data_IF_954799781429
#
_entry.id   IF_954799781429
#
_cell.length_a   1.000
_cell.length_b   1.000
_cell.length_c   1.000
_cell.angle_alpha   90.00
_cell.angle_beta   90.00
_cell.angle_gamma   90.00
#
_symmetry.space_group_name_H-M   'P 1'
#
loop_
_entity.id
_entity.type
_entity.pdbx_description
1 polymer ?
#
# COMPACT_ATOMS: atom_id res chain seq x y z
N UNK A 1 4.65 -21.48 13.15
CA UNK A 1 3.24 -21.73 14.41
C UNK A 1 4.51 -21.06 15.73
N UNK A 2 3.51 -20.02 16.15
CA UNK A 2 4.25 -19.59 17.16
C UNK A 2 3.77 -19.86 18.56
N UNK A 3 2.67 -20.94 18.76
CA UNK A 3 1.83 -21.35 19.88
C UNK A 3 1.30 -21.19 20.55
N UNK A 4 1.30 -19.52 20.20
CA UNK A 4 0.59 -18.60 21.34
C UNK A 4 -1.30 -18.55 20.76
N UNK A 5 -1.31 -18.32 20.03
CA UNK A 5 -2.80 -18.13 19.36
C UNK A 5 -2.55 -18.16 17.94
N UNK A 6 -4.28 -18.35 17.56
CA UNK A 6 -4.41 -18.64 15.87
C UNK A 6 -4.19 -17.44 15.33
N UNK A 7 -4.01 -16.96 13.87
CA UNK A 7 -4.05 -15.96 13.31
C UNK A 7 -5.56 -15.16 13.48
N UNK A 8 -5.49 -14.03 13.35
CA UNK A 8 -6.80 -13.01 13.36
C UNK A 8 -7.05 -13.00 12.62
N UNK A 9 -8.77 -14.02 12.56
CA UNK A 9 -9.67 -14.01 11.65
C UNK A 9 -11.47 -13.70 11.95
N UNK A 10 -12.04 -13.56 11.16
CA UNK A 10 -13.46 -13.24 11.77
C UNK A 10 -13.95 -14.18 12.03
N UNK A 11 -15.03 -14.31 13.47
CA UNK A 11 -15.67 -15.28 13.98
C UNK A 11 -17.26 -15.35 13.83
N UNK A 12 -17.46 -14.27 13.74
CA UNK A 12 -18.82 -14.24 12.85
C UNK A 12 -18.97 -12.96 11.50
N UNK A 13 -20.17 -13.21 10.89
CA UNK A 13 -20.45 -12.69 9.96
C UNK A 13 -21.32 -11.09 10.79
N UNK A 14 -20.69 -10.23 10.13
CA UNK A 14 -21.23 -8.64 10.88
C UNK A 14 -21.84 -7.79 9.96
N UNK A 15 -23.00 -7.25 9.66
CA UNK A 15 -23.29 -6.26 8.55
C UNK A 15 -23.01 -4.93 9.17
N UNK A 16 -22.52 -3.70 8.23
CA UNK A 16 -21.89 -2.60 8.40
C UNK A 16 -22.88 -1.97 9.59
N UNK A 17 -24.16 -1.81 9.57
CA UNK A 17 -24.89 -1.56 10.56
C UNK A 17 -25.07 -1.68 11.86
N UNK A 18 -24.27 -2.56 12.14
CA UNK A 18 -23.86 -3.27 13.27
C UNK A 18 -22.88 -2.58 14.21
N UNK A 19 -22.01 -2.16 13.36
CA UNK A 19 -20.90 -1.22 14.08
C UNK A 19 -21.44 0.33 14.30
N UNK A 20 -21.82 0.83 15.55
CA UNK A 20 -22.33 1.80 15.62
C UNK A 20 -21.51 3.12 15.52
N UNK A 21 -20.36 3.15 15.64
CA UNK A 21 -19.33 4.40 15.63
C UNK A 21 -17.72 4.37 14.89
N UNK A 22 -17.43 5.03 13.81
CA UNK A 22 -16.09 5.35 13.87
C UNK A 22 -15.16 3.86 13.02
N UNK A 23 -14.42 4.33 12.80
CA UNK A 23 -13.10 2.98 11.88
C UNK A 23 -13.30 1.44 12.13
N UNK A 24 -14.12 0.83 13.48
CA UNK A 24 -14.37 -0.41 13.47
C UNK A 24 -14.86 -1.12 12.30
N UNK A 25 -16.00 -0.91 11.67
CA UNK A 25 -15.98 -1.23 10.29
C UNK A 25 -15.33 -1.57 9.11
N UNK A 26 -14.07 -0.60 9.03
CA UNK A 26 -12.99 -0.19 8.28
C UNK A 26 -11.94 -1.32 8.32
N UNK A 27 -11.75 -1.42 9.69
CA UNK A 27 -10.81 -2.78 10.61
C UNK A 27 -11.30 -3.99 10.36
N UNK A 28 -12.62 -4.21 10.53
CA UNK A 28 -13.90 -5.79 10.24
C UNK A 28 -13.49 -5.96 8.66
N UNK A 29 -13.51 -5.18 7.94
CA UNK A 29 -13.79 -5.24 6.55
C UNK A 29 -12.41 -5.73 5.91
N UNK A 30 -11.16 -4.94 6.62
CA UNK A 30 -9.95 -5.38 6.10
C UNK A 30 -9.77 -6.68 6.87
N UNK A 31 -9.58 -7.16 7.81
CA UNK A 31 -9.49 -8.66 8.86
C UNK A 31 -10.54 -9.60 7.78
N UNK A 32 -11.90 -9.48 7.03
CA UNK A 32 -12.39 -10.47 6.72
C UNK A 32 -12.17 -10.68 4.95
N UNK A 33 -11.50 -9.49 4.47
CA UNK A 33 -11.72 -9.76 3.44
C UNK A 33 -9.54 -10.18 3.02
N UNK A 34 -9.00 -9.64 4.05
CA UNK A 34 -7.62 -10.63 4.37
C UNK A 34 -8.22 -11.86 4.71
N UNK A 35 -8.76 -12.37 5.19
CA UNK A 35 -9.18 -13.91 5.41
C UNK A 35 -9.81 -14.14 4.80
N UNK A 36 -10.25 -14.09 3.45
CA UNK A 36 -10.54 -14.32 2.37
C UNK A 36 -9.70 -14.63 1.11
N UNK A 37 -8.85 -13.46 0.87
CA UNK A 37 -7.96 -13.50 0.51
C UNK A 37 -6.56 -14.76 0.92
N UNK A 38 -6.43 -14.97 1.94
CA UNK A 38 -5.66 -16.34 2.22
C UNK A 38 -6.59 -17.26 2.15
N UNK A 39 -7.64 -17.81 1.73
CA UNK A 39 -8.06 -19.24 1.37
C UNK A 39 -8.23 -19.03 0.07
N UNK A 40 -7.88 -17.70 -0.69
CA UNK A 40 -8.32 -17.74 -2.15
C UNK A 40 -6.96 -17.96 -2.62
N UNK A 41 -6.87 -18.40 -4.10
CA UNK A 41 -5.80 -18.86 -4.77
C UNK A 41 -4.78 -17.68 -5.41
N UNK A 42 -3.77 -17.78 -5.32
CA UNK A 42 -2.59 -16.98 -5.87
C UNK A 42 -2.66 -16.12 -7.16
N UNK A 43 -2.26 -15.23 -7.55
CA UNK A 43 -2.64 -14.38 -8.76
C UNK A 43 -1.69 -15.10 -9.89
N UNK A 44 -2.28 -15.48 -11.15
CA UNK A 44 -1.21 -16.21 -11.66
C UNK A 44 -1.66 -15.34 -13.33
N UNK A 45 -0.30 -14.94 -13.94
CA UNK A 45 -0.01 -14.02 -14.86
C UNK A 45 1.31 -14.46 -15.96
N UNK A 46 1.30 -14.30 -16.58
CA UNK A 46 2.14 -14.47 -17.60
C UNK A 46 2.80 -13.00 -17.75
N UNK A 47 4.38 -13.08 -17.30
CA UNK A 47 5.28 -11.99 -17.89
C UNK A 47 5.80 -12.18 -19.32
N UNK A 48 5.70 -11.04 -20.11
CA UNK A 48 6.66 -11.08 -21.36
C UNK A 48 7.57 -10.01 -21.03
N UNK A 49 8.35 -10.54 -21.90
CA UNK A 49 10.23 -9.68 -22.22
C UNK A 49 10.66 -9.31 -23.58
N UNK A 50 10.48 -8.59 -24.31
CA UNK A 50 11.01 -7.99 -25.08
C UNK A 50 12.24 -7.25 -25.27
N UNK A 51 13.66 -8.01 -25.63
CA UNK A 51 14.33 -7.19 -26.13
C UNK A 51 14.93 -7.14 -27.25
N UNK A 52 15.36 -6.31 -27.38
CA UNK A 52 15.43 -4.73 -28.32
C UNK A 52 17.14 -4.37 -28.62
N UNK A 53 18.08 -4.67 -29.70
CA UNK A 53 19.14 -3.78 -29.84
C UNK A 53 18.80 -2.82 -30.59
N UNK A 54 19.19 -1.39 -30.01
CA UNK A 54 18.89 -0.32 -30.67
C UNK A 54 20.31 0.32 -30.69
N UNK A 55 21.23 0.19 -31.84
CA UNK A 55 22.88 0.61 -32.40
C UNK A 55 23.25 0.48 -31.36
N UNK A 56 23.55 -0.97 -31.21
CA UNK A 56 24.56 -1.91 -29.98
C UNK A 56 24.11 -1.90 -27.97
N UNK A 57 23.10 -0.92 -28.03
CA UNK A 57 22.88 -0.76 -27.05
C UNK A 57 21.10 -1.82 -26.51
N UNK A 58 21.31 -2.03 -25.32
CA UNK A 58 20.51 -3.15 -25.19
C UNK A 58 18.77 -2.47 -24.34
N UNK A 59 17.70 -2.70 -25.02
CA UNK A 59 16.12 -1.97 -24.28
C UNK A 59 15.68 -3.24 -23.60
N UNK A 60 14.79 -3.34 -22.90
CA UNK A 60 14.27 -4.31 -21.99
C UNK A 60 12.47 -3.54 -21.75
N UNK A 61 11.77 -4.26 -22.78
CA UNK A 61 10.51 -3.94 -22.46
C UNK A 61 9.30 -5.31 -21.92
N UNK A 62 8.56 -5.38 -20.59
CA UNK A 62 8.65 -6.07 -19.74
C UNK A 62 7.04 -5.82 -19.95
N UNK A 63 6.01 -6.97 -19.58
CA UNK A 63 4.42 -6.25 -19.58
C UNK A 63 4.00 -7.88 -19.50
N UNK A 64 2.88 -7.56 -18.48
CA UNK A 64 2.31 -8.88 -17.66
C UNK A 64 0.86 -9.02 -18.05
N UNK A 65 0.34 -10.39 -18.08
CA UNK A 65 -0.66 -10.65 -18.95
C UNK A 65 -1.51 -11.34 -17.82
N UNK A 66 -2.59 -10.81 -17.23
CA UNK A 66 -3.17 -11.36 -15.61
C UNK A 66 -3.84 -12.42 -16.23
N UNK A 67 -4.39 -14.00 -16.27
CA UNK A 67 -4.69 -15.15 -15.94
C UNK A 67 -6.11 -15.27 -15.03
N UNK A 68 -5.45 -14.93 -13.94
CA UNK A 68 -6.64 -15.35 -12.51
C UNK A 68 -5.80 -14.42 -11.56
N UNK A 69 -6.95 -13.19 -11.00
CA UNK A 69 -6.97 -12.43 -10.21
C UNK A 69 -7.22 -12.78 -8.47
N UNK A 70 -7.09 -14.49 -8.08
CA UNK A 70 -6.65 -14.97 -7.05
C UNK A 70 -7.19 -14.10 -6.27
N UNK A 71 -6.60 -13.90 -5.07
CA UNK A 71 -6.66 -12.92 -3.79
C UNK A 71 -7.03 -12.05 -3.87
N UNK A 72 -6.40 -11.16 -5.14
CA UNK A 72 -7.23 -9.67 -5.59
C UNK A 72 -8.51 -9.62 -5.40
N UNK A 73 -9.25 -10.20 -6.00
CA UNK A 73 -10.89 -10.27 -6.06
C UNK A 73 -11.21 -9.86 -4.99
N UNK A 74 -10.51 -10.18 -3.40
CA UNK A 74 -10.51 -9.91 -2.22
C UNK A 74 -10.28 -8.57 -1.47
N UNK A 75 -8.70 -8.53 -2.05
CA UNK A 75 -7.73 -7.12 -1.77
C UNK A 75 -7.34 -6.58 -3.39
N UNK A 76 -7.91 -5.61 -3.84
CA UNK A 76 -7.34 -4.91 -5.37
C UNK A 76 -6.46 -4.15 -4.91
N UNK A 77 -6.56 -3.39 -3.48
CA UNK A 77 -5.42 -2.43 -3.63
C UNK A 77 -4.16 -3.02 -3.50
N UNK A 78 -4.20 -4.06 -3.19
CA UNK A 78 -2.80 -4.97 -3.04
C UNK A 78 -2.28 -5.37 -4.58
N UNK A 79 -2.81 -4.93 -6.03
CA UNK A 79 -2.58 -4.82 -7.23
C UNK A 79 -1.16 -4.42 -7.49
N UNK A 80 -1.24 -3.03 -6.80
CA UNK A 80 -0.41 -2.05 -6.50
C UNK A 80 1.18 -2.65 -6.15
N UNK A 81 0.87 -3.86 -5.44
CA UNK A 81 2.35 -4.26 -4.55
C UNK A 81 2.73 -5.31 -5.15
N UNK A 82 2.15 -5.90 -6.19
CA UNK A 82 2.58 -7.01 -7.52
C UNK A 82 3.53 -6.12 -8.43
N UNK A 83 3.56 -5.13 -8.60
CA UNK A 83 4.37 -4.06 -10.21
C UNK A 83 4.11 -5.06 -11.44
N UNK A 84 2.48 -5.60 -11.45
CA UNK A 84 2.33 -6.22 -12.83
C UNK A 84 1.52 -4.38 -13.45
N UNK A 85 2.37 -4.80 -14.90
CA UNK A 85 2.79 -4.14 -15.66
C UNK A 85 1.01 -4.32 -17.03
N UNK A 86 0.32 -4.31 -16.62
CA UNK A 86 -1.18 -4.99 -17.62
C UNK A 86 -1.51 -3.10 -18.68
N UNK A 87 -1.44 -3.96 -19.65
CA UNK A 87 -1.17 -3.17 -21.45
C UNK A 87 -2.86 -3.22 -21.44
N UNK A 88 -3.42 -1.82 -21.89
CA UNK A 88 -4.81 -1.72 -22.34
C UNK A 88 -4.50 -1.56 -24.36
N UNK A 89 -3.65 -2.41 -24.38
CA UNK A 89 -3.37 -2.35 -25.83
C UNK A 89 -2.87 -3.72 -26.61
N UNK A 90 -2.84 -3.98 -27.67
CA UNK A 90 -2.33 -5.90 -28.01
C UNK A 90 -0.98 -5.74 -28.41
N UNK A 91 0.25 -6.05 -27.96
CA UNK A 91 1.77 -6.36 -28.44
C UNK A 91 1.58 -7.31 -29.81
N UNK A 92 1.92 -6.47 -30.42
CA UNK A 92 2.25 -7.42 -32.00
C UNK A 92 3.20 -8.30 -32.10
N UNK A 93 2.75 -9.71 -32.67
CA UNK A 93 3.88 -10.32 -32.58
C UNK A 93 5.00 -10.49 -33.07
N UNK A 94 6.14 -10.49 -32.25
CA UNK A 94 7.40 -10.48 -32.71
C UNK A 94 8.13 -11.38 -32.80
N UNK A 95 8.59 -11.84 -34.10
CA UNK A 95 10.01 -12.98 -33.67
C UNK A 95 11.58 -12.40 -33.78
N UNK A 96 12.39 -12.99 -32.77
CA UNK A 96 13.97 -12.97 -32.94
C UNK A 96 13.40 -12.65 -34.34
N UNK A 97 14.77 -11.68 -34.49
CA UNK A 97 15.19 -11.20 -35.49
C UNK A 97 14.29 -10.46 -36.36
N UNK A 98 13.04 -9.74 -36.32
CA UNK A 98 12.11 -8.67 -36.30
C UNK A 98 13.05 -7.31 -35.77
N UNK A 99 12.86 -6.70 -37.72
CA UNK A 99 13.53 -5.32 -37.27
C UNK A 99 12.09 -3.92 -37.48
N UNK A 100 12.48 -3.48 -36.08
CA UNK A 100 11.93 -2.41 -35.78
C UNK A 100 12.03 -0.89 -36.01
N UNK A 101 11.16 -0.64 -35.75
CA UNK A 101 11.02 1.33 -36.40
C UNK A 101 11.50 2.05 -35.18
N UNK A 102 12.77 2.88 -34.49
CA UNK A 102 12.60 3.53 -33.34
C UNK A 102 12.10 5.25 -34.06
N UNK A 103 10.42 5.41 -33.37
CA UNK A 103 9.76 6.57 -33.68
C UNK A 103 10.64 7.68 -33.05
N UNK A 104 10.61 7.65 -31.46
CA UNK A 104 11.28 8.90 -31.00
C UNK A 104 12.30 8.01 -29.77
N UNK A 105 13.25 8.79 -29.34
CA UNK A 105 14.10 8.76 -28.04
C UNK A 105 14.35 10.14 -27.48
N UNK A 106 14.53 9.74 -26.30
CA UNK A 106 15.00 10.59 -25.09
C UNK A 106 15.84 10.45 -23.95
N UNK A 107 16.33 11.03 -23.54
CA UNK A 107 17.03 10.70 -22.54
C UNK A 107 16.30 11.55 -21.28
N UNK A 108 16.07 11.08 -20.01
CA UNK A 108 15.60 11.36 -18.71
C UNK A 108 16.85 11.16 -17.86
N UNK A 109 17.58 12.75 -17.75
CA UNK A 109 17.93 12.97 -16.53
C UNK A 109 17.17 12.90 -15.04
N UNK A 110 17.75 11.66 -14.41
CA UNK A 110 17.00 11.63 -12.78
C UNK A 110 18.09 12.23 -11.88
N UNK A 111 17.73 12.70 -10.63
CA UNK A 111 18.23 12.74 -9.63
C UNK A 111 17.97 12.12 -7.78
N UNK A 112 18.80 11.39 -7.12
CA UNK A 112 18.45 10.78 -5.91
C UNK A 112 17.54 11.81 -5.27
N UNK A 113 16.52 11.52 -4.71
CA UNK A 113 16.02 12.31 -3.78
C UNK A 113 16.63 11.62 -1.87
N UNK A 114 16.52 12.44 -1.26
CA UNK A 114 16.81 12.05 0.53
C UNK A 114 15.81 11.27 0.84
N UNK A 115 15.55 10.72 1.29
CA UNK A 115 14.68 9.45 1.93
C UNK A 115 13.97 9.95 2.84
N UNK A 116 12.42 9.99 3.12
CA UNK A 116 11.57 10.44 3.21
C UNK A 116 11.42 10.35 5.42
N UNK A 117 11.31 10.61 6.07
CA UNK A 117 10.96 10.15 7.51
C UNK A 117 9.88 9.17 7.51
N UNK A 118 10.85 8.08 8.93
CA UNK A 118 10.21 7.05 8.89
C UNK A 118 8.22 6.63 8.75
N UNK A 119 7.73 6.02 8.22
CA UNK A 119 5.98 6.12 8.67
C UNK A 119 6.25 4.95 9.87
N UNK A 120 4.94 4.89 10.48
CA UNK A 120 4.50 3.89 11.88
C UNK A 120 4.22 2.75 11.35
N UNK A 121 4.16 2.10 9.90
CA UNK A 121 4.55 0.69 9.67
C UNK A 121 5.96 0.34 9.55
N UNK A 122 6.28 1.44 8.56
CA UNK A 122 7.92 0.80 8.84
C UNK A 122 8.91 0.64 9.93
N UNK A 123 8.22 1.73 11.30
CA UNK A 123 8.74 1.57 12.39
C UNK A 123 8.36 0.50 13.42
N UNK A 124 7.27 -0.10 12.78
CA UNK A 124 6.73 -1.19 13.41
C UNK A 124 7.56 -2.73 13.08
N UNK A 125 7.20 -2.39 11.69
CA UNK A 125 8.26 -3.79 10.73
C UNK A 125 9.84 -3.87 11.42
N UNK A 126 10.61 -2.59 11.42
CA UNK A 126 11.68 -2.29 11.85
C UNK A 126 11.89 -2.70 13.39
N UNK A 127 10.81 -2.73 14.43
CA UNK A 127 10.78 -2.86 15.78
C UNK A 127 10.47 -4.45 16.24
N UNK A 128 9.62 -5.11 15.32
CA UNK A 128 9.46 -6.41 14.79
C UNK A 128 10.85 -6.77 14.36
N UNK A 129 11.31 -6.81 13.49
CA UNK A 129 12.69 -7.27 13.19
C UNK A 129 13.61 -7.47 13.77
N UNK A 130 13.55 -6.38 14.82
CA UNK A 130 14.96 -6.34 15.88
C UNK A 130 14.59 -6.75 17.31
N UNK A 131 12.96 -7.05 17.46
CA UNK A 131 12.48 -7.73 18.32
C UNK A 131 12.49 -6.83 19.52
N UNK A 132 11.80 -5.87 18.65
CA UNK A 132 11.95 -4.83 20.19
C UNK A 132 10.59 -4.83 20.27
N UNK A 133 9.64 -4.37 21.79
CA UNK A 133 8.64 -4.24 21.77
C UNK A 133 7.84 -5.63 21.96
N UNK A 134 8.67 -6.75 21.90
CA UNK A 134 7.71 -7.91 22.09
C UNK A 134 6.44 -8.01 22.74
N UNK A 135 5.45 -8.91 22.48
CA UNK A 135 4.45 -9.24 23.07
C UNK A 135 2.81 -7.95 22.94
N UNK A 136 2.68 -7.69 21.92
CA UNK A 136 1.94 -6.61 21.76
C UNK A 136 2.03 -5.07 21.87
N UNK A 137 3.17 -4.98 22.52
CA UNK A 137 3.70 -3.76 22.94
C UNK A 137 4.40 -3.03 22.30
N UNK A 138 4.77 -2.83 21.00
CA UNK A 138 5.23 -1.96 20.12
C UNK A 138 4.28 -0.76 20.07
N UNK A 139 2.88 -1.06 19.84
CA UNK A 139 2.15 0.44 19.92
C UNK A 139 2.23 1.12 20.84
N UNK A 140 2.55 0.81 22.33
CA UNK A 140 2.61 1.35 23.45
C UNK A 140 3.60 2.27 23.13
N UNK A 141 4.54 1.46 22.60
CA UNK A 141 5.77 2.12 22.88
C UNK A 141 6.00 3.48 21.87
N UNK A 142 5.64 2.91 20.65
CA UNK A 142 5.64 4.05 19.75
C UNK A 142 4.44 5.22 20.45
N UNK A 143 3.51 5.16 21.03
CA UNK A 143 2.46 6.11 21.18
C UNK A 143 3.25 7.16 22.24
N UNK A 144 3.84 6.18 23.30
CA UNK A 144 4.65 7.08 24.34
C UNK A 144 5.79 7.88 23.62
N UNK A 145 6.54 7.70 22.77
CA UNK A 145 7.53 8.68 22.18
C UNK A 145 6.35 9.84 21.68
N UNK A 146 5.61 9.93 20.92
CA UNK A 146 4.10 10.54 20.62
C UNK A 146 4.09 11.50 21.77
N UNK A 147 3.43 10.66 23.19
CA UNK A 147 2.83 11.62 23.67
C UNK A 147 4.12 12.52 24.30
N UNK A 148 5.19 11.54 25.23
CA UNK A 148 6.58 12.84 24.97
C UNK A 148 6.66 14.19 24.12
N UNK A 149 6.15 14.16 22.86
CA UNK A 149 6.48 14.91 22.07
C UNK A 149 7.94 14.86 21.16
N UNK A 150 8.64 13.72 21.53
CA UNK A 150 9.94 13.58 20.69
C UNK A 150 9.79 12.78 19.43
N UNK A 151 8.49 12.97 18.92
CA UNK A 151 7.88 12.54 17.47
C UNK A 151 6.90 13.44 17.34
N UNK A 152 6.75 13.53 15.86
CA UNK A 152 5.10 14.04 15.35
C UNK A 152 4.51 13.49 14.19
N UNK A 153 3.15 13.09 14.31
CA UNK A 153 2.77 12.54 13.24
C UNK A 153 2.32 13.55 11.88
N UNK A 154 3.23 13.77 10.96
CA UNK A 154 2.91 14.14 9.84
C UNK A 154 2.11 13.43 8.76
N UNK A 155 1.69 14.39 7.88
CA UNK A 155 1.15 13.76 6.24
C UNK A 155 1.86 12.89 5.64
N UNK A 156 1.52 12.45 4.71
CA UNK A 156 -0.07 11.83 4.20
C UNK A 156 -0.69 10.73 5.14
N UNK A 157 -1.48 11.66 6.07
CA UNK A 157 -2.80 10.69 6.79
C UNK A 157 -3.78 10.78 5.55
N UNK A 158 -5.22 10.46 6.26
CA UNK A 158 -6.33 11.22 6.27
C UNK A 158 -6.88 12.32 5.76
N UNK A 159 -6.07 12.99 7.05
CA UNK A 159 -6.23 14.77 7.18
C UNK A 159 -5.44 15.69 6.62
N UNK A 160 -3.99 14.94 6.63
CA UNK A 160 -3.05 16.18 6.09
C UNK A 160 -2.38 16.14 4.96
N UNK A 161 -1.39 17.32 4.36
CA UNK A 161 -0.66 16.88 3.27
C UNK A 161 0.75 16.41 3.72
N UNK A 162 1.71 15.96 2.82
CA UNK A 162 2.90 15.46 2.99
C UNK A 162 3.89 16.53 3.32
N UNK A 163 4.09 16.00 5.03
CA UNK A 163 4.90 16.49 6.32
C UNK A 163 4.35 18.09 6.75
N UNK A 164 3.04 18.19 6.65
CA UNK A 164 2.37 19.07 6.97
C UNK A 164 2.31 18.38 8.76
N UNK A 165 2.29 18.58 10.03
CA UNK A 165 1.92 18.23 11.13
C UNK A 165 0.60 17.96 11.20
N UNK A 166 0.01 16.83 11.66
CA UNK A 166 -1.51 16.26 11.63
C UNK A 166 -1.29 16.65 13.10
N UNK A 167 -2.55 17.71 13.73
CA UNK A 167 -2.63 18.37 15.30
C UNK A 167 -3.47 17.30 16.18
N UNK A 168 -3.31 16.72 17.03
CA UNK A 168 -3.75 15.42 17.96
C UNK A 168 -4.87 16.40 18.26
N UNK A 169 -6.05 15.96 17.78
CA UNK A 169 -7.46 16.33 18.71
C UNK A 169 -7.34 17.82 19.31
N UNK A 170 -7.81 19.23 18.39
CA UNK A 170 -8.54 20.07 18.71
C UNK A 170 -9.48 20.05 18.52
N UNK A 171 -10.95 19.97 19.68
CA UNK A 171 -12.19 20.50 19.16
C UNK A 171 -12.69 21.25 18.44
N UNK A 172 -13.11 20.61 17.52
CA UNK A 172 -13.30 21.76 16.52
C UNK A 172 -14.54 22.63 17.10
N UNK A 173 -13.97 23.97 17.87
CA UNK A 173 -14.54 25.28 18.14
C UNK A 173 -16.31 25.10 17.72
N UNK A 174 -17.40 25.20 18.30
CA UNK A 174 -18.64 25.36 17.92
C UNK A 174 -18.35 27.34 17.46
N UNK A 175 -18.61 27.51 16.30
CA UNK A 175 -18.58 28.89 15.88
C UNK A 175 -20.21 28.93 16.28
N UNK A 176 -20.65 29.83 17.66
CA UNK A 176 -21.72 30.42 17.50
C UNK A 176 -21.68 31.49 16.51
N UNK A 177 -23.24 31.59 16.06
CA UNK A 177 -23.76 33.10 15.00
C UNK A 177 -24.32 33.49 15.96
N UNK A 178 -23.62 34.28 16.88
CA UNK A 178 -24.32 35.72 17.16
C UNK A 178 -24.91 36.76 15.79
N UNK A 179 -26.06 36.67 15.64
CA UNK A 179 -26.55 37.92 14.79
C UNK A 179 -27.41 38.97 15.90
N UNK A 180 -27.18 40.02 16.16
CA UNK A 180 -27.57 41.20 16.79
C UNK A 180 -28.08 41.48 15.14
N UNK A 181 -29.23 41.82 15.20
CA UNK A 181 -30.33 43.23 15.11
C UNK A 181 -31.22 43.34 15.40
#
# INVERSE_FOLDING_TARGET
DVGDHPPITPIRAAARDEFSKGNEWRLYDYIARHFIATLSGDVRHTEHQLVFDIAGDEFVFTYHTVEDRGFLFAMPWRAKDLHLEELDWEVPSLAPGAEVGVRDFWVEATMTSPPDYLTEAELVSRMDAQRIGTDASIPQHIQNICDRHYVMVCGPGEDGKRGEIIPKGGKKGCKGKGKGK
#
